data_IF_574055986019
#
_entry.id   IF_574055986019
#
_cell.length_a   1.000
_cell.length_b   1.000
_cell.length_c   1.000
_cell.angle_alpha   90.00
_cell.angle_beta   90.00
_cell.angle_gamma   90.00
#
_symmetry.space_group_name_H-M   'P 1'
#
loop_
_entity.id
_entity.type
_entity.pdbx_description
1 polymer ?
#
# COMPACT_ATOMS: atom_id res chain seq x y z
N UNK A 1 7.67 33.96 -22.32
CA UNK A 1 6.91 33.71 -21.38
C UNK A 1 5.53 32.52 -21.68
N UNK A 2 6.33 31.28 -21.01
CA UNK A 2 5.78 29.87 -20.70
C UNK A 2 4.19 30.32 -19.63
N UNK A 3 3.28 29.85 -20.09
CA UNK A 3 1.92 29.64 -19.53
C UNK A 3 2.14 28.45 -18.64
N UNK A 4 2.70 28.76 -17.29
CA UNK A 4 2.24 27.31 -16.25
C UNK A 4 0.75 27.26 -16.24
N UNK A 5 0.37 26.16 -16.80
CA UNK A 5 -0.78 25.65 -16.73
C UNK A 5 -1.04 24.87 -15.63
N UNK A 6 -1.79 25.88 -14.59
CA UNK A 6 -2.23 25.30 -12.97
C UNK A 6 -3.37 24.65 -13.68
N UNK A 7 -2.83 23.14 -13.88
CA UNK A 7 -4.11 22.52 -13.85
C UNK A 7 -4.89 22.05 -12.25
N UNK A 8 -6.10 22.76 -11.81
CA UNK A 8 -6.30 22.41 -10.24
C UNK A 8 -6.89 20.43 -10.61
N UNK A 9 -6.67 20.03 -9.67
CA UNK A 9 -6.83 18.09 -9.78
C UNK A 9 -8.05 18.12 -9.56
N UNK A 10 -8.92 18.25 -10.42
CA UNK A 10 -10.14 17.31 -10.22
C UNK A 10 -10.49 16.32 -8.97
N UNK A 11 -10.99 15.90 -8.36
CA UNK A 11 -11.28 15.10 -7.63
C UNK A 11 -11.69 13.64 -8.27
N UNK A 12 -10.77 13.18 -8.72
CA UNK A 12 -11.39 11.68 -8.94
C UNK A 12 -11.92 10.96 -7.65
N UNK A 13 -12.99 10.05 -8.30
CA UNK A 13 -13.18 9.48 -7.06
C UNK A 13 -12.24 8.29 -7.17
N UNK A 14 -10.89 8.33 -5.94
CA UNK A 14 -9.97 7.17 -5.75
C UNK A 14 -10.92 5.77 -5.35
N UNK A 15 -11.13 4.97 -6.30
CA UNK A 15 -11.34 4.01 -6.48
C UNK A 15 -10.09 3.01 -5.67
N UNK A 16 -10.78 2.22 -4.86
CA UNK A 16 -9.51 1.45 -4.59
C UNK A 16 -8.61 0.62 -5.22
N UNK A 17 -8.29 0.60 -6.00
CA UNK A 17 -6.88 0.03 -7.06
C UNK A 17 -6.07 -0.49 -6.01
N UNK A 18 -6.02 -1.76 -6.44
CA UNK A 18 -5.12 -2.87 -6.07
C UNK A 18 -4.12 -3.70 -7.22
N UNK A 19 -3.10 -4.31 -7.73
CA UNK A 19 -2.75 -4.87 -8.42
C UNK A 19 -3.04 -6.12 -8.30
N UNK A 20 -2.90 -6.99 -9.05
CA UNK A 20 -3.14 -8.37 -8.77
C UNK A 20 -2.16 -9.81 -7.85
N UNK A 21 -1.16 -8.94 -7.96
CA UNK A 21 0.00 -9.63 -7.19
C UNK A 21 -0.27 -8.98 -5.70
N UNK A 22 -0.59 -7.78 -5.37
CA UNK A 22 -1.03 -7.31 -4.18
C UNK A 22 -2.35 -7.86 -3.49
N UNK A 23 -3.50 -8.35 -4.78
CA UNK A 23 -4.98 -9.10 -4.10
C UNK A 23 -4.52 -10.50 -3.60
N UNK A 24 -3.22 -11.42 -4.74
CA UNK A 24 -3.14 -12.66 -4.67
C UNK A 24 -2.48 -12.83 -2.77
N UNK A 25 -1.14 -11.94 -2.79
CA UNK A 25 -0.89 -11.85 -1.58
C UNK A 25 -1.63 -11.44 -0.31
N UNK A 26 -2.35 -10.55 -0.57
CA UNK A 26 -3.66 -10.13 0.78
C UNK A 26 -4.65 -11.45 1.04
N UNK A 27 -5.05 -12.04 0.17
CA UNK A 27 -5.64 -13.44 -0.25
C UNK A 27 -5.10 -14.38 0.33
N UNK A 28 -3.59 -14.45 0.39
CA UNK A 28 -3.23 -15.70 1.06
C UNK A 28 -2.69 -15.53 2.40
N UNK A 29 -2.49 -14.32 2.65
CA UNK A 29 -2.36 -13.79 4.33
C UNK A 29 -3.73 -13.96 4.66
N UNK A 30 -5.20 -13.64 4.22
CA UNK A 30 -6.10 -13.95 4.99
C UNK A 30 -6.20 -15.23 5.08
N UNK A 31 -6.51 -16.31 3.98
CA UNK A 31 -5.85 -17.86 4.48
C UNK A 31 -5.36 -18.21 5.27
N UNK A 32 -4.09 -17.97 5.59
CA UNK A 32 -2.79 -18.48 6.21
C UNK A 32 -3.76 -17.90 7.76
N UNK A 33 -4.24 -16.54 7.60
CA UNK A 33 -4.62 -16.41 9.31
C UNK A 33 -5.72 -16.82 10.05
N UNK A 34 -6.72 -17.16 9.00
CA UNK A 34 -8.39 -18.44 9.20
C UNK A 34 -7.41 -19.22 9.40
N UNK A 35 -6.42 -20.14 8.98
CA UNK A 35 -6.39 -21.47 9.52
C UNK A 35 -4.96 -21.52 10.19
N UNK A 36 -3.77 -21.32 9.69
CA UNK A 36 -2.87 -21.47 10.64
C UNK A 36 -3.01 -20.53 12.32
N UNK A 37 -3.70 -19.57 11.88
CA UNK A 37 -3.41 -18.19 12.96
C UNK A 37 -4.41 -19.12 13.93
N UNK A 38 -5.75 -18.88 13.39
CA UNK A 38 -6.61 -19.32 14.24
C UNK A 38 -6.11 -21.06 15.15
N UNK A 39 -5.63 -21.52 14.89
CA UNK A 39 -5.30 -22.90 15.34
C UNK A 39 -3.74 -22.81 16.43
N UNK A 40 -3.22 -21.59 16.26
CA UNK A 40 -2.29 -21.16 16.96
C UNK A 40 -2.55 -20.68 18.29
N UNK A 41 -3.73 -19.83 18.05
CA UNK A 41 -4.33 -19.06 19.14
C UNK A 41 -5.05 -20.11 20.24
N UNK A 42 -6.05 -21.15 19.03
CA UNK A 42 -6.54 -22.06 19.95
C UNK A 42 -5.91 -22.93 20.63
N UNK A 43 -4.70 -23.45 20.55
CA UNK A 43 -3.59 -24.14 20.93
C UNK A 43 -3.24 -23.57 22.10
N UNK A 44 -2.51 -22.11 22.19
CA UNK A 44 -2.34 -20.96 23.36
C UNK A 44 -3.31 -21.29 24.42
N UNK A 45 -4.45 -20.63 23.97
CA UNK A 45 -5.76 -20.78 24.84
C UNK A 45 -5.82 -21.78 25.22
N UNK A 46 -5.69 -22.77 24.84
CA UNK A 46 -5.57 -24.46 25.77
C UNK A 46 -4.82 -24.83 26.56
N UNK A 47 -3.68 -24.39 26.13
CA UNK A 47 -2.25 -24.53 26.94
C UNK A 47 -2.56 -23.27 28.24
N UNK A 48 -3.12 -22.29 28.35
CA UNK A 48 -3.21 -21.22 29.03
C UNK A 48 -4.34 -21.86 30.42
N UNK A 49 -5.17 -22.02 29.38
CA UNK A 49 -6.31 -23.17 30.61
C UNK A 49 -5.72 -24.34 31.45
N UNK A 50 -4.51 -24.48 30.48
CA UNK A 50 -4.34 -26.37 31.44
C UNK A 50 -3.36 -25.90 32.72
N UNK A 51 -2.97 -24.51 33.24
CA UNK A 51 -2.14 -23.93 34.28
C UNK A 51 -2.94 -23.30 35.28
N UNK A 52 -4.58 -23.74 35.08
CA UNK A 52 -5.04 -23.77 36.93
C UNK A 52 -5.66 -21.96 36.43
N UNK A 53 -5.82 -21.12 37.62
CA UNK A 53 -6.75 -20.53 38.26
C UNK A 53 -7.19 -19.14 36.76
N UNK A 54 -8.15 -19.27 35.93
CA UNK A 54 -7.95 -18.05 34.75
C UNK A 54 -8.21 -16.84 35.16
N UNK A 55 -8.54 -16.22 36.37
CA UNK A 55 -8.55 -15.33 37.21
C UNK A 55 -7.18 -14.45 36.70
N UNK A 56 -6.39 -14.93 37.31
CA UNK A 56 -4.65 -14.15 37.79
C UNK A 56 -3.91 -14.76 36.58
N UNK A 57 -4.23 -14.99 35.88
CA UNK A 57 -3.33 -16.38 34.35
C UNK A 57 -3.04 -14.82 33.66
N UNK A 58 -1.92 -14.35 33.33
CA UNK A 58 -1.25 -13.27 32.74
C UNK A 58 -1.16 -14.72 31.07
N UNK A 59 -1.11 -15.36 31.10
CA UNK A 59 -1.06 -16.34 29.50
C UNK A 59 -2.29 -16.18 28.93
N UNK A 60 -3.48 -16.78 29.70
CA UNK A 60 -4.51 -16.93 29.05
C UNK A 60 -5.05 -15.04 28.49
N UNK A 61 -4.72 -14.27 29.40
CA UNK A 61 -5.21 -12.62 29.30
C UNK A 61 -4.46 -12.55 27.88
N UNK A 62 -3.11 -12.75 27.38
CA UNK A 62 -2.11 -12.60 26.71
C UNK A 62 -2.83 -12.82 25.48
N UNK A 63 -3.21 -14.66 25.26
CA UNK A 63 -3.70 -15.42 24.19
C UNK A 63 -5.48 -14.76 23.64
N UNK A 64 -5.86 -14.60 24.71
CA UNK A 64 -6.51 -13.84 24.49
C UNK A 64 -6.94 -12.39 24.02
N UNK A 65 -5.97 -11.63 23.77
CA UNK A 65 -5.38 -10.52 23.48
C UNK A 65 -5.13 -10.56 21.81
N UNK A 66 -4.01 -11.78 21.95
CA UNK A 66 -3.74 -12.32 20.37
C UNK A 66 -4.77 -12.40 19.51
N UNK A 67 -6.06 -13.45 20.22
CA UNK A 67 -7.04 -14.34 19.82
C UNK A 67 -7.98 -12.27 19.58
N UNK A 68 -8.26 -11.64 19.71
CA UNK A 68 -8.80 -10.40 19.27
C UNK A 68 -8.03 -9.68 18.12
N UNK A 69 -6.19 -9.78 18.36
CA UNK A 69 -5.56 -8.74 17.24
C UNK A 69 -5.79 -9.74 15.72
N UNK A 70 -5.94 -11.07 15.88
CA UNK A 70 -5.71 -11.80 15.10
C UNK A 70 -7.20 -11.81 14.04
N UNK A 71 -8.51 -11.68 15.03
CA UNK A 71 -9.76 -11.22 14.39
C UNK A 71 -9.67 -10.13 14.12
N UNK A 72 -9.35 -8.72 14.67
CA UNK A 72 -9.46 -7.57 13.78
C UNK A 72 -8.63 -7.83 12.41
N UNK A 73 -7.44 -8.46 12.25
CA UNK A 73 -6.65 -8.37 11.14
C UNK A 73 -7.02 -9.27 10.18
N UNK A 74 -8.19 -10.39 10.26
CA UNK A 74 -9.19 -10.73 9.68
C UNK A 74 -10.25 -10.14 8.74
N UNK A 75 -10.91 -9.34 9.71
CA UNK A 75 -12.14 -8.41 9.41
C UNK A 75 -11.45 -6.99 8.75
N UNK A 76 -10.09 -6.94 8.79
CA UNK A 76 -9.64 -5.32 8.45
C UNK A 76 -9.56 -6.20 6.73
N UNK A 77 -8.65 -7.30 6.85
CA UNK A 77 -8.44 -7.90 5.33
C UNK A 77 -9.37 -8.65 4.42
N UNK A 78 -10.83 -8.94 4.93
CA UNK A 78 -12.20 -9.12 4.23
C UNK A 78 -12.96 -7.88 3.90
N UNK A 79 -12.78 -6.88 4.96
CA UNK A 79 -13.30 -5.35 4.62
C UNK A 79 -12.64 -4.47 3.01
N UNK A 80 -11.29 -4.91 3.36
CA UNK A 80 -10.05 -4.56 2.19
C UNK A 80 -10.35 -5.32 0.70
N UNK A 81 -10.27 -6.67 0.88
CA UNK A 81 -10.69 -7.39 -0.48
C UNK A 81 -11.78 -7.35 -0.76
N UNK A 82 -13.04 -7.24 -0.26
CA UNK A 82 -14.30 -6.97 -0.50
C UNK A 82 -14.60 -4.83 -1.65
N UNK A 83 -13.56 -4.43 -1.08
CA UNK A 83 -14.06 -3.41 -1.76
C UNK A 83 -13.03 -2.52 -2.49
N UNK A 84 -12.13 -3.35 -3.03
CA UNK A 84 -10.72 -3.15 -3.69
C UNK A 84 -11.29 -3.63 -5.92
N UNK A 85 -10.75 -2.93 -6.22
CA UNK A 85 -10.75 -3.51 -7.88
C UNK A 85 -9.30 -3.47 -8.19
N UNK A 86 -9.26 -5.09 -8.63
CA UNK A 86 -8.31 -5.22 -9.33
C UNK A 86 -7.62 -4.52 -10.67
N UNK A 87 -6.66 -3.88 -10.53
CA UNK A 87 -6.31 -3.67 -11.99
C UNK A 87 -5.49 -5.00 -12.93
N UNK A 88 -6.34 -5.01 -14.46
CA UNK A 88 -5.49 -5.71 -15.39
C UNK A 88 -4.39 -5.08 -15.31
N UNK A 89 -2.79 -6.18 -14.90
CA UNK A 89 -1.72 -5.33 -15.38
C UNK A 89 -1.37 -5.39 -16.88
N UNK A 90 -2.18 -6.38 -17.56
CA UNK A 90 -2.06 -6.28 -19.27
C UNK A 90 -2.66 -5.15 -20.15
N UNK A 91 -3.26 -4.56 -19.31
CA UNK A 91 -4.26 -3.16 -19.72
C UNK A 91 -3.82 -2.08 -19.37
N UNK A 92 -2.82 -2.24 -18.41
CA UNK A 92 -2.26 -0.56 -17.82
C UNK A 92 -1.99 0.59 -19.17
N UNK A 93 -2.38 1.29 -19.36
CA UNK A 93 -2.03 2.57 -20.12
C UNK A 93 -0.94 3.42 -19.56
N UNK A 94 0.53 2.84 -19.79
CA UNK A 94 1.57 3.42 -19.31
C UNK A 94 1.43 5.01 -20.37
N UNK A 95 0.37 5.79 -20.72
CA UNK A 95 0.82 6.95 -20.72
C UNK A 95 0.37 7.49 -19.90
N UNK A 96 0.13 7.35 -18.84
CA UNK A 96 0.10 7.94 -17.74
C UNK A 96 -0.15 7.25 -16.30
N UNK A 97 0.77 7.89 -15.60
CA UNK A 97 0.96 7.83 -14.06
C UNK A 97 -0.17 7.35 -13.04
N UNK A 98 -0.01 5.59 -12.76
CA UNK A 98 -0.89 4.79 -12.38
C UNK A 98 -0.57 3.61 -11.50
N UNK A 99 -1.63 3.16 -10.54
CA UNK A 99 -1.55 1.79 -10.02
C UNK A 99 -0.94 0.80 -10.60
N UNK A 100 0.13 0.02 -10.73
CA UNK A 100 0.92 -0.69 -11.18
C UNK A 100 1.73 -0.34 -12.29
N UNK A 101 1.92 0.90 -12.19
CA UNK A 101 3.16 1.53 -13.29
C UNK A 101 4.45 2.05 -11.81
N UNK A 102 5.67 1.77 -13.10
CA UNK A 102 6.71 2.10 -12.61
C UNK A 102 7.22 3.38 -12.91
N UNK A 103 7.43 4.33 -11.95
CA UNK A 103 7.69 5.92 -12.20
C UNK A 103 8.41 6.51 -11.56
N UNK A 104 9.41 6.93 -13.16
CA UNK A 104 10.91 7.23 -12.53
C UNK A 104 10.79 9.05 -12.41
N UNK A 105 11.36 9.72 -11.34
CA UNK A 105 10.84 10.72 -11.30
C UNK A 105 11.87 12.36 -11.32
N UNK A 106 12.55 12.56 -11.62
CA UNK A 106 13.66 13.97 -11.52
C UNK A 106 13.30 15.14 -10.87
N UNK A 107 14.01 14.98 -9.58
CA UNK A 107 14.13 16.11 -8.76
C UNK A 107 14.53 17.42 -9.17
N UNK A 108 14.06 18.52 -9.51
CA UNK A 108 13.80 19.78 -10.12
C UNK A 108 14.81 21.00 -8.99
N UNK A 109 14.84 20.82 -7.89
CA UNK A 109 15.37 21.62 -6.91
C UNK A 109 16.88 20.69 -6.78
N UNK A 110 17.02 20.01 -7.05
CA UNK A 110 18.26 18.93 -7.16
C UNK A 110 18.96 18.28 -7.75
N UNK A 111 19.91 19.15 -9.10
CA UNK A 111 19.86 18.57 -10.08
C UNK A 111 21.02 17.47 -10.27
N UNK A 112 20.43 16.54 -10.78
CA UNK A 112 21.19 15.03 -11.06
C UNK A 112 20.49 13.95 -10.21
N UNK A 113 19.27 14.22 -9.30
CA UNK A 113 18.79 13.43 -8.71
C UNK A 113 17.67 12.73 -9.13
N UNK A 114 17.71 11.13 -9.90
CA UNK A 114 16.13 10.93 -9.80
C UNK A 114 15.70 9.63 -8.98
N UNK A 115 14.92 9.55 -8.88
CA UNK A 115 13.85 8.35 -7.74
C UNK A 115 12.87 7.75 -8.77
N UNK A 116 12.74 6.23 -8.69
CA UNK A 116 11.98 5.38 -9.34
C UNK A 116 11.05 4.72 -8.33
N UNK A 117 9.68 4.56 -8.43
CA UNK A 117 9.15 4.21 -7.55
C UNK A 117 8.18 3.49 -8.45
N UNK A 118 7.48 1.54 -7.91
CA UNK A 118 6.35 1.31 -7.86
C UNK A 118 5.29 1.70 -7.00
N UNK A 119 4.18 2.50 -7.75
CA UNK A 119 3.47 2.97 -7.87
C UNK A 119 1.97 2.01 -7.40
N UNK A 120 1.55 1.64 -6.42
CA UNK A 120 0.58 0.79 -5.49
C UNK A 120 -0.68 0.97 -5.18
N UNK A 121 -1.33 -0.33 -4.97
CA UNK A 121 -2.55 0.48 -3.89
C UNK A 121 -2.46 0.51 -3.02
N UNK A 122 -3.27 1.60 -1.96
CA UNK A 122 -2.79 1.71 -0.49
C UNK A 122 -2.97 0.63 0.54
N UNK A 123 -3.65 0.01 0.50
CA UNK A 123 -3.59 -1.51 0.95
C UNK A 123 -2.47 -2.79 0.64
N UNK A 124 -1.72 -2.30 -0.38
CA UNK A 124 -0.52 -3.53 -0.64
C UNK A 124 0.84 -2.97 0.10
N UNK A 125 0.27 -2.32 0.51
CA UNK A 125 2.24 -1.26 1.53
C UNK A 125 2.34 -2.11 2.75
N UNK A 126 1.01 -3.07 3.45
CA UNK A 126 1.60 -3.51 4.55
C UNK A 126 2.02 -4.58 4.23
N UNK A 127 3.55 -4.54 4.67
CA UNK A 127 4.32 -5.67 4.56
C UNK A 127 5.42 -5.43 3.49
N UNK A 128 5.76 -4.88 2.57
CA UNK A 128 6.53 -4.64 1.98
C UNK A 128 6.74 -3.12 0.95
N UNK A 129 7.49 -2.99 1.61
CA UNK A 129 8.51 -1.26 1.25
C UNK A 129 9.04 -1.19 0.36
N UNK A 130 9.25 -2.13 -0.32
CA UNK A 130 10.11 -2.14 -1.33
C UNK A 130 9.97 -3.25 -2.67
N UNK A 131 10.05 -3.30 -3.70
CA UNK A 131 9.82 -4.84 -4.74
C UNK A 131 10.79 -5.36 -4.72
N UNK A 132 10.76 -6.52 -5.32
CA UNK A 132 12.11 -7.29 -5.94
C UNK A 132 12.75 -6.41 -6.40
N UNK A 133 13.94 -6.42 -6.65
CA UNK A 133 15.04 -5.44 -6.92
C UNK A 133 15.18 -4.11 -6.33
N UNK A 134 14.69 -3.61 -4.86
CA UNK A 134 14.89 -2.76 -3.96
C UNK A 134 14.00 -1.55 -4.59
N UNK A 135 13.64 -1.27 -5.50
CA UNK A 135 12.81 -0.39 -6.22
C UNK A 135 11.74 0.22 -4.75
N UNK A 136 11.52 1.17 -4.68
CA UNK A 136 10.58 1.61 -3.43
C UNK A 136 8.88 1.55 -3.52
N UNK A 137 8.33 1.32 -3.39
CA UNK A 137 7.01 1.12 -3.27
C UNK A 137 6.05 2.23 -2.36
N UNK A 138 5.40 2.92 -3.42
CA UNK A 138 4.49 3.98 -2.96
C UNK A 138 3.03 3.94 -2.83
N UNK A 139 2.55 4.47 -2.14
CA UNK A 139 0.75 4.32 -2.64
C UNK A 139 0.15 5.05 -3.26
N UNK A 140 -1.05 5.01 -4.04
CA UNK A 140 -1.45 6.03 -4.44
C UNK A 140 -2.45 7.26 -3.74
N UNK A 141 -1.94 6.80 -2.32
CA UNK A 141 -2.28 8.30 -1.16
C UNK A 141 -1.40 8.75 -0.67
N UNK A 142 0.13 8.70 -1.16
CA UNK A 142 1.00 9.31 -0.23
C UNK A 142 1.15 10.65 -1.27
N UNK A 143 1.98 11.28 -0.49
CA UNK A 143 2.01 12.76 -1.20
C UNK A 143 2.32 12.71 -2.71
N UNK A 144 3.47 11.96 -2.49
CA UNK A 144 4.35 11.67 -3.81
C UNK A 144 3.47 10.96 -5.13
N UNK A 145 2.84 9.59 -4.56
CA UNK A 145 1.67 9.33 -5.09
C UNK A 145 0.19 9.95 -6.03
N UNK A 146 -0.24 10.92 -4.82
CA UNK A 146 -1.13 11.82 -5.36
C UNK A 146 -0.79 12.76 -6.43
N UNK A 147 0.44 13.32 -6.05
CA UNK A 147 0.97 14.48 -6.78
C UNK A 147 1.02 13.86 -8.51
N UNK A 148 1.71 12.64 -8.86
CA UNK A 148 1.70 11.92 -10.01
C UNK A 148 0.63 11.28 -10.35
N UNK A 149 -0.26 10.81 -9.60
CA UNK A 149 -1.27 9.89 -10.59
C UNK A 149 -2.13 10.60 -11.56
N UNK A 150 -2.32 10.00 -12.52
CA UNK A 150 -2.93 10.78 -14.30
C UNK A 150 -2.00 11.26 -14.45
N UNK A 151 -0.81 11.93 -14.37
CA UNK A 151 -0.15 12.90 -15.02
C UNK A 151 0.70 12.00 -15.98
N UNK A 152 1.28 12.80 -17.23
CA UNK A 152 1.94 11.77 -18.49
C UNK A 152 3.32 12.40 -17.84
N UNK A 153 4.21 11.43 -19.02
CA UNK A 153 5.41 12.09 -18.92
C UNK A 153 5.93 13.18 -19.44
N UNK A 154 7.10 13.89 -18.74
CA UNK A 154 7.51 15.28 -18.97
C UNK A 154 6.58 16.30 -17.99
N UNK A 155 5.49 15.81 -17.52
CA UNK A 155 4.90 16.56 -16.52
C UNK A 155 5.62 17.42 -15.43
N UNK A 156 5.41 18.28 -15.13
CA UNK A 156 5.86 18.79 -13.76
C UNK A 156 5.18 18.87 -12.47
N UNK A 157 5.19 18.23 -11.64
CA UNK A 157 4.33 18.51 -10.09
C UNK A 157 4.96 18.72 -8.84
N UNK A 158 4.44 19.38 -7.80
CA UNK A 158 4.47 19.80 -6.78
C UNK A 158 3.87 18.70 -5.78
N UNK A 159 4.73 18.71 -5.18
CA UNK A 159 4.98 17.53 -3.62
C UNK A 159 5.11 18.19 -2.41
N UNK A 160 4.21 18.51 -1.50
CA UNK A 160 4.27 18.82 -0.16
C UNK A 160 4.80 17.74 0.63
N UNK A 161 5.34 17.86 1.19
CA UNK A 161 6.31 17.03 2.35
C UNK A 161 6.59 17.81 3.73
N UNK A 162 6.85 16.97 4.62
CA UNK A 162 6.74 17.71 6.00
C UNK A 162 8.13 18.75 5.68
N UNK A 163 8.82 18.52 5.36
CA UNK A 163 10.65 19.41 5.43
C UNK A 163 10.25 20.42 4.31
N UNK A 164 9.11 20.82 3.46
CA UNK A 164 8.82 22.04 2.63
C UNK A 164 7.66 21.73 1.00
N UNK A 165 8.21 21.71 0.26
CA UNK A 165 7.86 21.05 -1.18
C UNK A 165 8.69 21.17 -2.30
N UNK A 166 8.66 20.17 -2.98
CA UNK A 166 9.29 19.76 -3.56
C UNK A 166 8.55 19.30 -4.77
N UNK A 167 9.62 20.03 -5.93
CA UNK A 167 9.36 19.80 -7.85
C UNK A 167 10.06 18.70 -8.22
N UNK A 168 9.21 17.97 -9.05
CA UNK A 168 9.45 16.55 -9.63
C UNK A 168 8.75 16.81 -10.76
N UNK A 169 9.86 16.36 -11.67
CA UNK A 169 9.32 15.80 -13.49
C UNK A 169 8.95 14.67 -13.80
N UNK A 170 8.33 13.94 -13.90
CA UNK A 170 7.78 12.46 -14.56
C UNK A 170 8.84 12.47 -15.86
N UNK A 171 9.91 11.49 -15.58
CA UNK A 171 10.85 11.06 -16.90
C UNK A 171 10.13 9.87 -17.40
N UNK A 172 10.14 9.00 -16.55
CA UNK A 172 9.72 7.63 -17.27
C UNK A 172 8.24 7.16 -16.37
N UNK A 173 7.35 6.32 -17.40
CA UNK A 173 6.32 5.13 -16.65
C UNK A 173 6.45 4.08 -17.56
N UNK A 174 7.06 2.91 -17.12
CA UNK A 174 7.26 1.61 -17.26
C UNK A 174 6.01 0.73 -16.70
N UNK A 175 5.82 -0.28 -17.04
CA UNK A 175 5.35 -1.88 -16.25
C UNK A 175 6.34 -2.51 -15.66
#
# INVERSE_FOLDING_TARGET
MMKVKLILATKKNVVNEMTRSGYERLTEELTNLRTLGRQEVARKLEEARAFGDLSENAEYAAAKEEQAKLEDRISDLENTLSKVTVIDEDKLDTNRAGVGLRITLADLDHEGKEYTYDLVGSEELSGAAFSAGGIQRISQKSPVGQAISGHIVGDEVIVKIPRGTRRLKIVAINK
#
